data_IF_865454641658
#
_entry.id   IF_865454641658
#
_cell.length_a   1.000
_cell.length_b   1.000
_cell.length_c   1.000
_cell.angle_alpha   90.00
_cell.angle_beta   90.00
_cell.angle_gamma   90.00
#
_symmetry.space_group_name_H-M   'P 1'
#
loop_
_entity.id
_entity.type
_entity.pdbx_description
1 polymer ?
#
# COMPACT_ATOMS: atom_id res chain seq x y z
N UNK A 1 14.41 13.72 22.21
CA UNK A 1 13.09 12.85 22.04
C UNK A 1 13.49 11.27 22.06
N UNK A 2 13.01 10.22 23.03
CA UNK A 2 12.86 8.68 22.78
C UNK A 2 12.21 8.83 21.54
N UNK A 3 12.91 8.19 20.10
CA UNK A 3 12.25 7.44 19.12
C UNK A 3 11.57 6.17 19.76
N UNK A 4 10.41 5.88 19.58
CA UNK A 4 9.55 4.97 20.00
C UNK A 4 9.87 3.58 18.99
N UNK A 5 10.55 2.35 19.13
CA UNK A 5 10.72 1.82 18.11
C UNK A 5 9.63 1.35 17.59
N UNK A 6 8.94 1.58 16.51
CA UNK A 6 8.21 0.80 15.71
C UNK A 6 7.43 -0.93 15.99
N UNK A 7 6.17 -1.20 16.47
CA UNK A 7 5.35 -2.37 16.82
C UNK A 7 4.48 -2.80 16.03
N UNK A 8 4.65 -3.91 15.91
CA UNK A 8 3.69 -4.52 15.36
C UNK A 8 2.55 -5.26 15.65
N UNK A 9 1.73 -4.86 15.45
CA UNK A 9 0.18 -5.15 15.90
C UNK A 9 -1.25 -5.42 14.77
N UNK A 10 -2.29 -6.15 15.34
CA UNK A 10 -3.42 -6.29 14.87
C UNK A 10 -4.44 -5.55 14.80
N UNK A 11 -5.35 -5.70 13.92
CA UNK A 11 -7.23 -4.56 14.53
C UNK A 11 -7.79 -5.45 14.91
N UNK A 12 -8.78 -5.40 16.38
CA UNK A 12 -9.91 -5.03 16.36
C UNK A 12 -10.60 -4.49 16.80
N UNK A 13 -11.86 -4.30 16.14
CA UNK A 13 -12.52 -2.88 15.87
C UNK A 13 -11.93 -1.10 15.71
N UNK A 14 -11.40 -0.86 16.82
CA UNK A 14 -11.01 0.55 16.77
C UNK A 14 -9.80 0.38 17.47
N UNK A 15 -9.01 -0.50 17.66
CA UNK A 15 -7.59 -0.81 18.90
C UNK A 15 -6.82 -1.88 17.91
N UNK A 16 -5.58 -1.04 18.46
CA UNK A 16 -4.49 -1.61 17.39
C UNK A 16 -4.32 -2.69 18.89
N UNK A 17 -4.04 -4.21 18.90
CA UNK A 17 -3.03 -4.96 19.87
C UNK A 17 -2.25 -5.13 18.84
N UNK A 18 -0.95 -4.82 19.78
CA UNK A 18 0.37 -5.21 20.52
C UNK A 18 0.74 -6.78 20.17
N UNK A 19 1.08 -7.37 19.24
CA UNK A 19 1.13 -8.77 19.12
C UNK A 19 2.42 -9.39 20.35
N UNK A 20 3.30 -8.58 20.33
CA UNK A 20 4.62 -9.06 21.71
C UNK A 20 3.75 -9.23 22.77
N UNK A 21 3.40 -7.89 23.00
CA UNK A 21 2.90 -7.57 24.07
C UNK A 21 1.50 -8.94 24.96
N UNK A 22 0.43 -8.82 23.56
CA UNK A 22 -0.27 -10.16 23.99
C UNK A 22 -0.09 -11.61 23.64
N UNK A 23 1.27 -11.74 23.24
CA UNK A 23 1.72 -13.08 23.24
C UNK A 23 2.33 -13.68 24.62
N UNK A 24 3.45 -12.45 25.37
CA UNK A 24 3.30 -12.80 26.49
C UNK A 24 2.30 -12.83 27.54
N UNK A 25 1.55 -12.02 27.41
CA UNK A 25 0.53 -12.20 28.28
C UNK A 25 -0.79 -13.82 28.41
N UNK A 26 -0.77 -13.98 27.00
CA UNK A 26 -0.87 -15.32 26.62
C UNK A 26 -0.08 -16.59 27.56
N UNK A 27 0.68 -16.37 27.48
CA UNK A 27 2.12 -17.40 28.06
C UNK A 27 2.00 -17.02 29.50
N UNK A 28 1.64 -16.43 30.04
CA UNK A 28 2.05 -16.01 31.52
C UNK A 28 0.87 -16.55 31.99
N UNK A 29 -0.71 -15.53 31.88
CA UNK A 29 -1.79 -16.12 31.97
C UNK A 29 -2.58 -17.14 32.05
N UNK A 30 -2.31 -17.84 30.34
CA UNK A 30 -3.19 -18.98 30.03
C UNK A 30 -2.01 -19.95 29.83
N UNK A 31 -0.75 -20.18 29.94
CA UNK A 31 0.09 -21.13 29.77
C UNK A 31 0.50 -21.45 28.02
N UNK A 32 0.28 -20.34 27.15
CA UNK A 32 -0.22 -20.98 25.78
C UNK A 32 1.63 -19.97 25.35
N UNK A 33 2.53 -20.55 25.46
CA UNK A 33 4.22 -20.39 24.49
C UNK A 33 4.11 -20.14 23.40
N UNK A 34 2.94 -20.79 22.07
CA UNK A 34 2.61 -20.64 21.12
C UNK A 34 3.01 -19.80 20.30
N UNK A 35 2.43 -18.37 20.99
CA UNK A 35 2.53 -17.05 20.34
C UNK A 35 4.16 -16.41 20.59
N UNK A 36 4.97 -17.04 20.94
CA UNK A 36 5.68 -15.86 21.34
C UNK A 36 7.01 -16.61 20.32
N UNK A 37 7.08 -17.21 19.39
CA UNK A 37 7.48 -17.56 18.04
C UNK A 37 7.13 -16.47 17.21
N UNK A 38 6.11 -15.72 17.28
CA UNK A 38 5.25 -14.76 16.37
C UNK A 38 6.83 -13.57 15.93
N UNK A 39 7.08 -13.28 14.98
CA UNK A 39 8.58 -12.42 15.13
C UNK A 39 7.51 -10.66 15.23
N UNK A 40 8.39 -9.88 15.47
CA UNK A 40 8.44 -8.41 16.48
C UNK A 40 7.90 -7.67 15.47
N UNK A 41 8.47 -7.80 13.78
CA UNK A 41 7.63 -7.17 12.55
C UNK A 41 7.10 -7.79 12.01
N UNK A 42 6.32 -7.21 10.93
CA UNK A 42 5.75 -7.40 9.88
C UNK A 42 6.61 -7.99 8.41
N UNK A 43 7.47 -7.39 8.93
CA UNK A 43 8.54 -7.85 7.35
C UNK A 43 9.13 -9.40 8.43
N UNK A 44 9.48 -9.41 9.10
CA UNK A 44 10.46 -10.63 9.54
C UNK A 44 8.81 -11.83 9.59
N UNK A 45 7.37 -11.55 10.26
CA UNK A 45 6.38 -12.69 9.79
C UNK A 45 6.10 -12.86 8.42
N UNK A 46 6.86 -12.18 7.43
CA UNK A 46 6.46 -12.14 5.99
C UNK A 46 7.21 -13.50 5.63
N UNK A 47 8.60 -14.14 6.06
CA UNK A 47 9.32 -15.09 5.69
C UNK A 47 8.78 -15.96 5.99
N UNK A 48 7.98 -16.18 6.77
CA UNK A 48 7.36 -17.82 6.68
C UNK A 48 5.59 -17.35 6.75
N UNK A 49 5.20 -16.35 6.21
CA UNK A 49 4.03 -16.31 6.05
C UNK A 49 2.94 -17.09 6.42
N UNK A 50 2.81 -17.84 5.84
CA UNK A 50 1.27 -18.81 5.55
C UNK A 50 1.40 -19.56 7.63
N UNK A 51 2.54 -20.07 8.22
CA UNK A 51 2.80 -20.34 9.55
C UNK A 51 2.20 -19.15 10.58
N UNK A 52 3.19 -17.75 10.08
CA UNK A 52 3.12 -16.53 11.34
C UNK A 52 1.64 -16.24 10.93
N UNK A 53 1.09 -16.21 9.79
CA UNK A 53 -0.12 -15.76 9.49
C UNK A 53 -1.84 -16.65 10.86
N UNK A 54 -1.67 -18.31 10.15
CA UNK A 54 -1.85 -18.69 11.19
C UNK A 54 -2.27 -19.06 12.82
N UNK A 55 -0.91 -18.35 13.08
CA UNK A 55 -0.39 -17.92 14.58
C UNK A 55 -0.77 -16.59 14.84
N UNK A 56 -0.84 -15.63 13.85
CA UNK A 56 -1.78 -14.15 14.40
C UNK A 56 -3.26 -14.25 14.21
N UNK A 57 -3.77 -15.41 13.14
CA UNK A 57 -5.36 -15.65 13.35
C UNK A 57 -5.87 -16.21 14.51
N UNK A 58 -5.20 -17.16 15.18
CA UNK A 58 -5.18 -18.38 16.23
C UNK A 58 -5.25 -17.10 17.57
N UNK A 59 -4.11 -15.82 18.08
CA UNK A 59 -3.98 -15.05 18.76
C UNK A 59 -5.07 -14.15 18.59
N UNK A 60 -5.58 -13.42 17.21
CA UNK A 60 -6.21 -12.50 17.57
C UNK A 60 -7.48 -13.11 18.10
N UNK A 61 -8.52 -14.37 17.77
CA UNK A 61 -9.83 -15.34 18.14
C UNK A 61 -9.31 -14.94 19.57
N UNK A 62 -8.74 -15.75 20.02
CA UNK A 62 -8.35 -15.74 21.65
C UNK A 62 -8.37 -14.28 22.27
N UNK A 63 -7.55 -13.32 21.49
CA UNK A 63 -7.65 -11.68 22.32
C UNK A 63 -9.42 -11.26 22.13
N UNK A 64 -9.84 -12.06 21.19
CA UNK A 64 -10.76 -10.94 20.79
C UNK A 64 -12.26 -11.41 21.98
N UNK A 65 -12.02 -12.98 22.46
CA UNK A 65 -12.97 -13.37 23.14
C UNK A 65 -13.02 -12.66 24.61
N UNK A 66 -11.89 -12.21 24.99
CA UNK A 66 -11.35 -11.29 26.13
C UNK A 66 -11.86 -9.40 26.64
N UNK A 67 -11.75 -9.45 27.19
CA UNK A 67 -11.85 -7.53 27.13
C UNK A 67 -10.16 -7.35 27.63
N UNK A 68 -10.08 -7.02 25.82
CA UNK A 68 -8.70 -6.77 25.70
C UNK A 68 -8.05 -5.10 26.24
N UNK A 69 -9.03 -4.57 26.38
CA UNK A 69 -9.18 -3.10 26.48
C UNK A 69 -8.75 -2.86 28.17
N UNK A 70 -8.48 -3.41 29.00
CA UNK A 70 -7.97 -4.09 30.55
C UNK A 70 -6.98 -4.55 30.41
N UNK A 71 -6.70 -5.47 29.86
CA UNK A 71 -5.61 -6.28 29.34
C UNK A 71 -4.20 -5.25 29.51
N UNK A 72 -3.01 -5.85 30.90
CA UNK A 72 -1.89 -5.37 30.86
C UNK A 72 -0.54 -6.35 31.46
N UNK A 73 0.41 -6.04 29.96
CA UNK A 73 1.93 -7.13 30.50
C UNK A 73 2.73 -5.89 31.05
N UNK A 74 3.32 -6.01 32.28
CA UNK A 74 4.57 -4.70 33.28
C UNK A 74 3.67 -3.76 33.25
N UNK A 75 2.51 -3.08 33.43
CA UNK A 75 1.89 -2.01 33.26
C UNK A 75 2.00 -1.34 31.96
N UNK A 76 1.72 -2.26 30.83
CA UNK A 76 1.39 -1.87 29.56
C UNK A 76 0.16 -2.34 29.38
N UNK A 77 -0.92 -1.32 28.21
CA UNK A 77 -1.50 -2.08 27.94
C UNK A 77 -1.31 -2.72 26.70
N UNK A 78 -1.88 -3.81 26.25
CA UNK A 78 -1.78 -4.33 25.35
C UNK A 78 -2.25 -3.89 24.12
N UNK A 79 -2.97 -3.31 24.20
CA UNK A 79 -4.30 -2.24 23.27
C UNK A 79 -3.91 -1.07 23.01
N UNK A 80 -4.16 -0.40 21.74
CA UNK A 80 -4.06 0.89 21.98
C UNK A 80 -5.79 1.65 20.76
N UNK A 81 -5.88 2.57 21.16
CA UNK A 81 -7.14 3.25 19.87
C UNK A 81 -5.84 3.63 18.80
N UNK A 82 -6.97 3.20 17.79
CA UNK A 82 -5.94 3.47 16.37
C UNK A 82 -6.12 4.58 16.03
N UNK A 83 -6.72 5.36 15.98
CA UNK A 83 -7.20 6.70 15.74
C UNK A 83 -5.74 8.10 16.50
N UNK A 84 -5.57 7.05 17.76
CA UNK A 84 -4.38 7.91 19.19
C UNK A 84 -3.12 7.20 18.30
N UNK A 85 -3.39 6.09 17.45
CA UNK A 85 -1.81 5.93 16.50
C UNK A 85 -1.32 6.75 15.69
N UNK A 86 0.23 6.65 15.45
CA UNK A 86 0.87 7.22 14.68
C UNK A 86 1.30 5.84 13.97
N UNK A 87 0.40 5.95 12.69
CA UNK A 87 1.02 4.21 11.90
C UNK A 87 1.59 4.38 10.58
N UNK A 88 3.20 3.86 10.47
CA UNK A 88 3.45 4.20 9.66
C UNK A 88 3.46 3.09 8.34
N UNK A 89 4.05 2.79 7.09
CA UNK A 89 3.86 2.17 6.07
C UNK A 89 3.60 1.07 6.25
N UNK A 90 3.26 0.42 6.06
CA UNK A 90 2.91 -1.52 6.62
C UNK A 90 3.90 -1.78 7.03
N UNK A 91 5.03 -2.11 5.60
CA UNK A 91 6.79 -2.24 5.40
C UNK A 91 7.11 -1.08 5.56
N UNK A 92 8.25 -0.47 6.37
CA UNK A 92 8.53 0.97 6.34
C UNK A 92 9.80 0.74 5.63
N UNK A 93 10.51 -0.78 5.57
CA UNK A 93 11.98 -0.85 4.39
C UNK A 93 11.69 -1.89 3.93
N UNK A 94 10.92 -1.78 2.78
CA UNK A 94 10.94 -3.09 1.65
C UNK A 94 12.19 -3.01 1.35
N UNK A 95 13.09 -3.75 0.60
CA UNK A 95 13.72 -4.32 -0.16
C UNK A 95 13.99 -3.52 -1.63
N UNK A 96 12.68 -3.77 -2.42
CA UNK A 96 12.55 -2.81 -3.73
C UNK A 96 10.77 -2.62 -3.40
N UNK A 97 10.47 -1.56 -4.22
CA UNK A 97 9.34 -1.02 -4.73
C UNK A 97 9.03 -1.06 -6.13
N UNK A 98 8.21 -1.95 -7.08
CA UNK A 98 7.80 -1.94 -8.28
C UNK A 98 6.66 -1.53 -8.10
N UNK A 99 6.50 -0.26 -9.29
CA UNK A 99 5.19 0.37 -9.23
C UNK A 99 4.85 0.20 -11.24
N UNK A 100 3.66 -0.61 -11.18
CA UNK A 100 3.12 -1.23 -12.49
C UNK A 100 2.47 0.13 -13.18
N UNK A 101 2.12 -0.34 -14.51
CA UNK A 101 0.86 0.67 -15.27
C UNK A 101 -0.37 0.17 -15.96
N UNK A 102 -0.79 -0.53 -14.75
CA UNK A 102 -1.77 -1.28 -15.19
C UNK A 102 -3.58 -1.26 -15.33
N UNK A 103 -4.05 0.07 -15.06
CA UNK A 103 -4.90 0.37 -15.66
C UNK A 103 -4.87 0.75 -17.37
N UNK A 104 -6.26 0.03 -18.04
CA UNK A 104 -6.19 0.62 -19.33
C UNK A 104 -6.31 2.02 -19.32
N UNK A 105 -7.54 2.47 -18.39
CA UNK A 105 -8.18 4.15 -18.82
C UNK A 105 -7.18 4.98 -18.70
N UNK A 106 -6.58 4.56 -17.79
CA UNK A 106 -5.54 6.01 -17.38
C UNK A 106 -4.21 5.94 -18.33
N UNK A 107 -3.52 4.91 -18.57
CA UNK A 107 -2.72 4.74 -19.87
C UNK A 107 -3.32 5.11 -21.18
N UNK A 108 -4.55 5.11 -21.51
CA UNK A 108 -4.68 5.63 -22.47
C UNK A 108 -4.59 6.97 -23.22
N UNK A 109 -5.30 7.74 -21.62
CA UNK A 109 -5.52 8.98 -21.17
C UNK A 109 -3.96 9.63 -21.20
N UNK A 110 -2.95 9.00 -20.37
CA UNK A 110 -1.25 9.55 -20.19
C UNK A 110 -1.28 9.85 -21.60
N UNK A 111 -1.26 8.54 -22.35
CA UNK A 111 -0.77 8.76 -23.97
C UNK A 111 -1.19 9.74 -25.00
N UNK A 112 -2.65 9.41 -24.45
CA UNK A 112 -3.17 10.78 -25.61
C UNK A 112 -2.85 12.23 -25.14
N UNK A 113 -2.40 12.79 -23.86
CA UNK A 113 -1.96 13.71 -23.60
C UNK A 113 -0.90 13.64 -23.80
N UNK A 114 0.24 12.86 -24.77
CA UNK A 114 1.39 12.93 -24.94
C UNK A 114 1.46 13.10 -26.33
N UNK A 115 -0.40 12.90 -27.74
CA UNK A 115 -0.17 12.55 -29.01
C UNK A 115 0.30 11.71 -29.37
N UNK A 116 0.40 10.23 -28.01
CA UNK A 116 0.52 8.97 -28.51
C UNK A 116 -0.77 8.07 -28.89
N UNK A 117 -0.67 7.14 -29.33
CA UNK A 117 -1.42 6.01 -29.43
C UNK A 117 -1.42 4.94 -28.68
N UNK A 118 -2.52 3.63 -28.02
CA UNK A 118 -2.21 3.07 -27.52
C UNK A 118 -0.90 1.89 -27.67
N UNK A 119 -0.41 1.82 -27.11
CA UNK A 119 1.15 0.55 -27.53
C UNK A 119 0.55 -0.75 -27.53
N UNK A 120 0.35 -1.39 -28.53
CA UNK A 120 -0.33 -3.29 -28.49
C UNK A 120 0.46 -3.90 -27.10
N UNK A 121 1.79 -3.69 -27.11
CA UNK A 121 2.64 -4.60 -26.67
C UNK A 121 1.98 -4.43 -25.15
N UNK A 122 1.85 -3.36 -24.37
CA UNK A 122 1.15 -2.90 -23.04
C UNK A 122 0.14 -4.03 -22.95
N UNK A 123 -0.69 -4.30 -23.65
CA UNK A 123 -1.69 -5.66 -23.50
C UNK A 123 -1.08 -6.82 -23.37
N UNK A 124 -0.02 -7.02 -23.47
CA UNK A 124 0.71 -8.31 -23.72
C UNK A 124 1.62 -8.52 -22.18
N UNK A 125 2.23 -7.19 -22.09
CA UNK A 125 3.49 -7.15 -20.77
C UNK A 125 3.25 -6.21 -19.89
N UNK A 126 2.91 -6.54 -18.90
CA UNK A 126 2.95 -5.56 -17.67
C UNK A 126 4.43 -5.43 -17.29
N UNK A 127 4.23 -3.47 -17.70
CA UNK A 127 5.35 -3.17 -16.91
C UNK A 127 5.22 -2.11 -16.16
N UNK A 128 6.44 -2.17 -15.62
CA UNK A 128 6.75 -1.52 -14.14
C UNK A 128 8.29 -0.41 -14.17
N UNK A 129 8.12 0.47 -13.51
CA UNK A 129 9.29 0.56 -12.66
C UNK A 129 9.55 0.71 -11.40
N UNK A 130 11.24 1.15 -11.20
CA UNK A 130 11.62 0.69 -9.48
C UNK A 130 11.32 1.98 -9.13
N UNK A 131 10.76 2.44 -7.84
CA UNK A 131 10.57 3.12 -6.99
C UNK A 131 10.90 3.53 -5.94
N UNK A 132 11.71 4.40 -5.14
CA UNK A 132 12.10 4.53 -4.01
C UNK A 132 11.53 4.26 -3.07
N UNK A 133 12.49 3.27 -2.04
CA UNK A 133 12.22 2.36 -0.75
C UNK A 133 12.10 3.28 0.67
N UNK A 134 13.14 4.48 0.11
CA UNK A 134 13.93 5.34 1.33
C UNK A 134 12.78 6.30 1.80
N UNK A 135 11.58 7.19 0.63
CA UNK A 135 10.90 8.04 0.94
C UNK A 135 9.57 7.26 1.07
N UNK A 136 9.55 6.46 2.07
CA UNK A 136 7.58 6.11 2.21
C UNK A 136 7.31 7.22 3.24
N UNK A 137 6.00 6.89 3.61
CA UNK A 137 5.12 7.78 4.32
C UNK A 137 4.07 6.99 4.51
N UNK A 138 3.46 7.33 5.80
CA UNK A 138 2.12 6.51 6.43
C UNK A 138 1.41 7.33 6.45
N UNK A 139 0.16 7.07 6.97
CA UNK A 139 -1.27 7.67 7.44
C UNK A 139 -0.55 8.68 8.47
N UNK A 140 -1.26 10.17 7.92
CA UNK A 140 -0.90 11.51 8.67
C UNK A 140 0.06 11.84 8.70
N UNK A 141 1.03 11.33 8.12
CA UNK A 141 2.70 11.62 7.69
C UNK A 141 2.42 13.08 6.78
N UNK A 142 3.30 14.09 6.99
CA UNK A 142 3.29 14.81 6.11
C UNK A 142 4.25 14.76 5.00
N UNK A 143 3.77 15.06 3.72
CA UNK A 143 4.77 15.30 2.55
C UNK A 143 5.31 16.80 2.17
N UNK A 144 6.40 16.77 2.30
CA UNK A 144 7.68 18.06 2.14
C UNK A 144 7.16 18.70 0.56
N UNK A 145 6.58 19.77 0.20
CA UNK A 145 6.68 19.85 -1.14
C UNK A 145 7.93 19.80 -1.77
N UNK A 146 8.07 19.14 -2.69
CA UNK A 146 8.95 18.85 -3.84
C UNK A 146 10.24 20.09 -4.18
N UNK A 147 11.45 20.26 -4.26
CA UNK A 147 12.11 21.72 -4.90
C UNK A 147 11.65 21.72 -6.27
N UNK A 148 11.90 22.40 -6.84
CA UNK A 148 11.85 22.70 -8.32
C UNK A 148 10.51 22.16 -9.15
N UNK A 149 9.52 21.85 -8.67
CA UNK A 149 8.55 21.31 -9.39
C UNK A 149 7.54 23.06 -8.63
N UNK A 150 6.20 22.94 -10.02
CA UNK A 150 5.09 23.54 -9.85
C UNK A 150 3.85 23.02 -10.14
N UNK A 151 4.20 21.48 -11.01
CA UNK A 151 3.04 20.33 -11.19
C UNK A 151 3.03 19.57 -10.18
N UNK A 152 3.16 19.58 -8.76
CA UNK A 152 3.13 18.01 -7.78
C UNK A 152 1.19 17.76 -8.02
N UNK A 153 1.19 16.43 -8.00
CA UNK A 153 0.09 15.40 -8.32
C UNK A 153 -0.08 13.74 -7.39
N UNK A 154 -1.17 13.89 -7.31
CA UNK A 154 -1.51 12.21 -6.17
C UNK A 154 -1.53 11.72 -7.78
N UNK A 155 -0.95 9.85 -7.20
CA UNK A 155 -1.87 8.80 -7.75
C UNK A 155 -2.48 7.90 -7.01
N UNK A 156 -3.69 7.70 -7.31
CA UNK A 156 -4.74 6.80 -6.29
C UNK A 156 -4.18 5.72 -7.15
N UNK A 157 -3.58 4.46 -6.05
CA UNK A 157 -3.45 2.98 -6.56
C UNK A 157 -3.63 1.78 -5.60
N UNK A 158 -4.03 0.60 -5.67
CA UNK A 158 -3.66 0.06 -4.83
C UNK A 158 -2.66 -0.86 -4.65
N UNK A 159 -2.28 -1.46 -3.46
CA UNK A 159 -0.78 -2.47 -3.77
C UNK A 159 -0.74 -3.66 -3.22
N UNK A 160 0.13 -4.36 -3.58
CA UNK A 160 0.20 -5.81 -2.62
C UNK A 160 1.37 -5.68 -2.38
N UNK A 161 1.32 -6.51 -0.82
CA UNK A 161 2.67 -6.77 -0.54
C UNK A 161 3.52 -8.38 -0.22
N UNK A 162 4.26 -8.40 -0.83
CA UNK A 162 4.88 -9.52 -1.27
C UNK A 162 5.30 -10.54 0.38
N UNK A 163 4.59 -11.79 0.61
CA UNK A 163 5.02 -13.06 1.43
C UNK A 163 5.65 -13.78 0.85
N UNK A 164 6.63 -14.52 1.60
CA UNK A 164 7.56 -15.75 1.93
C UNK A 164 8.28 -15.64 0.33
N UNK A 165 8.44 -14.60 -0.40
CA UNK A 165 9.57 -14.42 -1.29
C UNK A 165 9.32 -15.45 -2.74
N UNK A 166 9.92 -15.16 -4.28
CA UNK A 166 10.00 -16.20 -4.65
C UNK A 166 10.97 -15.94 -6.15
N UNK A 167 11.36 -16.59 -6.75
CA UNK A 167 12.11 -16.18 -8.24
C UNK A 167 11.08 -17.17 -9.52
N UNK A 168 10.53 -16.46 -10.51
CA UNK A 168 10.04 -17.35 -11.71
C UNK A 168 8.64 -17.92 -11.05
N UNK A 169 7.98 -16.93 -10.34
CA UNK A 169 6.87 -17.63 -9.70
C UNK A 169 5.83 -17.71 -11.30
N UNK A 170 5.35 -18.67 -11.14
CA UNK A 170 3.81 -18.78 -12.02
C UNK A 170 2.76 -18.12 -11.64
N UNK A 171 2.16 -17.31 -12.69
CA UNK A 171 0.70 -16.83 -12.53
C UNK A 171 -0.59 -17.23 -11.55
N UNK A 172 -0.36 -19.06 -12.12
CA UNK A 172 -1.45 -19.65 -11.32
C UNK A 172 -1.43 -20.29 -9.88
N UNK A 173 -0.10 -19.51 -9.28
CA UNK A 173 0.79 -19.89 -7.61
C UNK A 173 0.39 -18.34 -7.67
N UNK A 174 0.89 -16.85 -8.02
CA UNK A 174 1.09 -15.83 -7.46
C UNK A 174 0.36 -15.47 -6.48
N UNK A 175 -1.25 -15.48 -5.98
CA UNK A 175 -2.46 -15.31 -5.69
C UNK A 175 -1.01 -16.02 -3.89
N UNK A 176 -0.94 -16.68 -3.88
CA UNK A 176 0.17 -17.29 -2.25
C UNK A 176 1.12 -16.40 -1.90
N UNK A 177 1.39 -16.21 -2.65
CA UNK A 177 2.56 -14.85 -2.66
C UNK A 177 2.34 -13.50 -2.27
N UNK A 178 0.62 -13.23 -2.01
CA UNK A 178 0.21 -12.11 -1.89
C UNK A 178 -0.38 -11.99 -0.06
N UNK A 179 0.52 -11.23 0.86
CA UNK A 179 0.26 -11.02 1.99
C UNK A 179 -1.08 -10.08 2.11
N UNK A 180 -1.10 -9.11 1.48
CA UNK A 180 -1.89 -8.35 1.82
C UNK A 180 -2.10 -6.93 0.67
N UNK A 181 -3.09 -6.40 0.91
CA UNK A 181 -2.99 -5.08 0.01
C UNK A 181 -3.31 -3.81 0.82
N UNK A 182 -2.80 -2.83 0.38
CA UNK A 182 -2.68 -1.46 1.01
C UNK A 182 -3.24 -0.24 0.09
N UNK A 183 -3.35 0.80 0.46
CA UNK A 183 -3.69 2.15 -0.27
C UNK A 183 -1.87 2.49 -0.96
N UNK A 184 -1.56 2.65 -1.85
CA UNK A 184 -0.41 3.10 -2.42
C UNK A 184 -0.82 5.09 -2.98
N UNK A 185 -0.37 5.75 -2.76
CA UNK A 185 -0.64 6.97 -3.05
C UNK A 185 1.02 7.46 -3.77
N UNK A 186 1.12 7.36 -5.39
CA UNK A 186 2.28 7.69 -6.35
C UNK A 186 2.56 9.05 -6.22
N UNK A 187 3.18 9.72 -5.07
CA UNK A 187 3.25 11.45 -5.41
C UNK A 187 3.60 11.78 -6.48
N UNK A 188 3.91 12.82 -7.55
CA UNK A 188 4.24 12.95 -8.65
C UNK A 188 4.67 14.41 -9.13
N UNK A 189 5.60 14.68 -9.30
CA UNK A 189 5.92 16.03 -9.92
C UNK A 189 5.98 16.40 -11.16
N UNK A 190 4.79 16.50 -11.84
CA UNK A 190 4.70 16.50 -13.46
C UNK A 190 5.54 16.84 -14.25
N UNK A 191 6.17 18.01 -14.11
CA UNK A 191 6.96 18.75 -14.96
C UNK A 191 8.42 18.00 -14.63
N UNK A 192 9.27 17.70 -13.26
CA UNK A 192 10.39 17.38 -13.60
C UNK A 192 10.34 15.42 -14.29
N UNK A 193 8.92 14.98 -14.03
CA UNK A 193 8.98 13.41 -14.95
C UNK A 193 8.50 13.66 -16.65
N UNK A 194 8.17 15.15 -17.24
CA UNK A 194 8.31 15.42 -18.60
C UNK A 194 9.44 15.23 -19.00
N UNK A 195 10.12 15.82 -17.98
CA UNK A 195 11.82 16.59 -18.41
C UNK A 195 12.15 15.02 -18.66
N UNK A 196 12.59 14.52 -17.63
CA UNK A 196 13.21 12.71 -17.51
C UNK A 196 12.91 11.70 -18.31
N UNK A 197 11.69 11.77 -19.02
CA UNK A 197 10.97 11.14 -19.79
C UNK A 197 11.56 11.44 -21.02
N UNK A 198 11.65 12.37 -21.44
CA UNK A 198 12.53 12.49 -22.90
C UNK A 198 13.89 12.04 -23.02
N UNK A 199 14.43 11.72 -22.04
CA UNK A 199 15.77 10.79 -21.91
C UNK A 199 15.53 9.48 -21.90
N UNK A 200 14.31 8.65 -22.14
CA UNK A 200 14.08 7.35 -22.45
C UNK A 200 14.61 6.30 -21.00
N UNK A 201 14.97 6.52 -19.90
CA UNK A 201 15.12 6.20 -18.77
C UNK A 201 14.45 6.02 -18.10
N UNK A 202 13.30 6.34 -17.85
CA UNK A 202 12.34 6.57 -17.19
C UNK A 202 11.66 7.40 -16.09
N UNK A 203 11.14 7.75 -15.01
CA UNK A 203 10.83 8.58 -14.12
C UNK A 203 12.16 8.25 -13.02
N UNK A 204 12.39 9.33 -12.09
CA UNK A 204 13.21 9.68 -11.15
C UNK A 204 12.68 9.96 -10.49
N UNK A 205 13.47 11.67 -10.94
CA UNK A 205 12.85 12.60 -10.08
C UNK A 205 11.44 13.07 -9.71
N UNK A 206 11.27 13.13 -10.68
CA UNK A 206 9.43 13.25 -10.62
C UNK A 206 9.09 12.56 -9.69
N UNK A 207 9.41 11.78 -8.83
CA UNK A 207 8.48 10.00 -8.65
C UNK A 207 9.06 9.74 -7.11
N UNK A 208 10.83 10.13 -6.59
CA UNK A 208 11.24 9.15 -5.97
C UNK A 208 10.98 10.30 -4.47
N UNK A 209 10.54 11.12 -4.60
CA UNK A 209 10.63 12.03 -3.30
C UNK A 209 9.42 11.29 -2.61
N UNK A 210 8.53 11.05 -2.61
CA UNK A 210 7.49 9.81 -1.81
C UNK A 210 6.66 9.55 -2.49
N UNK A 211 6.25 8.58 -1.35
CA UNK A 211 5.58 6.85 -1.73
C UNK A 211 4.77 6.94 -0.41
N UNK A 212 3.35 7.26 -0.61
CA UNK A 212 2.78 6.84 1.11
C UNK A 212 1.97 5.74 1.26
N UNK A 213 1.99 4.30 2.10
CA UNK A 213 1.61 3.40 1.69
C UNK A 213 0.75 3.39 3.20
N UNK A 214 -0.60 2.88 3.32
CA UNK A 214 -1.70 3.15 4.38
C UNK A 214 -2.87 2.70 3.93
N UNK A 215 -3.68 2.78 5.29
CA UNK A 215 -3.02 2.80 6.74
C UNK A 215 -2.79 1.81 7.02
N UNK A 216 -3.12 0.77 6.93
CA UNK A 216 -2.47 -0.86 7.40
C UNK A 216 -2.21 -1.85 6.40
N UNK A 217 -1.81 -2.75 6.15
CA UNK A 217 -2.23 -4.15 5.33
C UNK A 217 -3.73 -5.08 6.49
N UNK A 218 -4.35 -4.64 4.40
CA UNK A 218 -5.33 -5.69 5.01
C UNK A 218 -5.44 -7.44 4.25
N UNK A 219 -5.27 -8.45 4.64
CA UNK A 219 -5.16 -10.00 4.71
C UNK A 219 -6.23 -9.92 3.04
N UNK A 220 -6.19 -11.13 2.46
CA UNK A 220 -7.20 -11.29 1.24
C UNK A 220 -8.14 -12.16 1.66
N UNK A 221 -8.26 -13.18 3.02
CA UNK A 221 -9.40 -13.52 3.65
C UNK A 221 -10.69 -12.50 3.62
N UNK A 222 -10.35 -10.75 4.32
CA UNK A 222 -11.28 -10.07 4.28
C UNK A 222 -11.59 -9.49 2.85
N UNK A 223 -11.48 -10.22 2.00
CA UNK A 223 -12.02 -9.32 0.42
C UNK A 223 -12.59 -10.80 0.04
N UNK A 224 -13.19 -11.84 0.74
CA UNK A 224 -13.77 -12.92 0.15
C UNK A 224 -15.27 -12.72 -0.49
N UNK A 225 -15.80 -11.84 -0.37
CA UNK A 225 -17.58 -11.38 -0.50
C UNK A 225 -16.85 -10.29 -2.23
N UNK A 226 -15.80 -9.62 -2.20
CA UNK A 226 -15.56 -8.61 -2.73
C UNK A 226 -14.60 -8.95 -4.22
N UNK A 227 -15.05 -9.92 -4.73
CA UNK A 227 -14.97 -10.40 -6.23
C UNK A 227 -16.34 -11.07 -7.24
N UNK A 228 -16.02 -10.18 -8.39
CA UNK A 228 -16.80 -10.30 -9.41
C UNK A 228 -16.25 -10.68 -10.63
N UNK A 229 -16.48 -11.60 -11.47
CA UNK A 229 -16.15 -12.36 -12.33
C UNK A 229 -14.52 -12.82 -12.56
N UNK A 230 -14.12 -12.94 -11.31
CA UNK A 230 -12.56 -13.33 -11.13
C UNK A 230 -12.17 -12.08 -11.08
N UNK A 231 -12.25 -10.93 -10.68
CA UNK A 231 -11.44 -9.42 -10.53
C UNK A 231 -12.12 -8.97 -8.96
N UNK A 232 -11.17 -8.16 -8.55
CA UNK A 232 -11.72 -7.58 -6.97
C UNK A 232 -12.31 -6.33 -7.48
N UNK A 233 -13.70 -6.07 -6.60
CA UNK A 233 -14.74 -5.00 -6.61
C UNK A 233 -14.57 -4.01 -5.69
N UNK A 234 -13.48 -3.34 -5.66
CA UNK A 234 -13.45 -1.97 -4.33
C UNK A 234 -13.71 -1.20 -5.01
N UNK A 235 -14.28 0.16 -4.44
CA UNK A 235 -14.48 1.36 -4.94
C UNK A 235 -13.12 2.18 -4.37
N UNK A 236 -12.51 2.86 -5.76
CA UNK A 236 -11.40 3.61 -5.19
C UNK A 236 -11.84 5.45 -4.84
N UNK A 237 -11.70 5.81 -4.04
CA UNK A 237 -11.73 7.43 -4.22
C UNK A 237 -10.62 8.47 -3.75
N UNK A 238 -10.53 9.50 -4.43
CA UNK A 238 -9.75 10.98 -3.89
C UNK A 238 -10.60 11.97 -3.64
N UNK A 239 -9.58 12.43 -2.44
CA UNK A 239 -10.45 13.63 -1.59
C UNK A 239 -9.54 14.47 -2.33
N UNK A 240 -9.27 16.01 -2.12
CA UNK A 240 -8.56 17.48 -2.00
C UNK A 240 -9.28 17.85 -0.99
N UNK A 241 -8.71 18.21 0.08
CA UNK A 241 -9.70 19.71 0.83
C UNK A 241 -11.10 18.55 1.09
N UNK A 242 -11.49 17.50 1.57
CA UNK A 242 -12.34 16.94 1.31
C UNK A 242 -13.30 16.90 0.31
N UNK A 243 -12.96 17.73 -1.07
CA UNK A 243 -13.47 17.57 -2.16
C UNK A 243 -13.31 16.57 -2.95
N UNK A 244 -14.26 15.52 -3.10
CA UNK A 244 -14.22 14.70 -4.41
C UNK A 244 -13.82 14.65 -5.68
N UNK A 245 -12.50 14.16 -5.33
CA UNK A 245 -11.99 14.23 -7.25
C UNK A 245 -11.89 12.85 -8.05
N UNK A 246 -11.60 12.33 -8.04
CA UNK A 246 -11.59 11.06 -8.79
C UNK A 246 -12.40 9.91 -7.71
N UNK A 247 -13.31 8.46 -8.83
CA UNK A 247 -14.18 7.58 -8.25
C UNK A 247 -13.99 6.70 -9.83
N UNK A 248 -13.25 5.56 -9.00
CA UNK A 248 -12.89 4.89 -9.78
C UNK A 248 -12.99 3.78 -9.46
N UNK A 249 -12.89 2.41 -9.64
CA UNK A 249 -12.83 0.65 -9.19
C UNK A 249 -11.11 -0.01 -9.38
N UNK A 250 -11.51 -1.45 -8.26
CA UNK A 250 -10.12 -2.44 -8.90
C UNK A 250 -10.87 -3.06 -9.50
N UNK A 251 -11.73 -3.48 -10.19
CA UNK A 251 -12.34 -3.88 -11.35
C UNK A 251 -11.86 -3.59 -12.90
N UNK A 252 -11.35 -1.97 -12.83
CA UNK A 252 -10.93 -1.96 -13.81
C UNK A 252 -9.45 -2.33 -14.26
N UNK A 253 -9.05 -3.15 -13.31
CA UNK A 253 -7.50 -3.29 -13.76
C UNK A 253 -6.95 -4.51 -14.61
N UNK A 254 -6.51 -4.18 -15.87
CA UNK A 254 -6.52 -4.81 -17.03
C UNK A 254 -5.13 -5.65 -16.31
N UNK A 255 -4.28 -5.65 -15.99
CA UNK A 255 -3.78 -6.62 -15.54
C UNK A 255 -3.34 -7.20 -14.57
N UNK A 256 -4.11 -8.17 -13.86
CA UNK A 256 -3.85 -8.83 -12.46
C UNK A 256 -2.65 -8.94 -12.06
N UNK A 257 -3.00 -8.62 -10.21
CA UNK A 257 -1.79 -8.59 -9.56
C UNK A 257 -1.06 -10.05 -9.83
N UNK A 258 -2.04 -11.42 -10.02
CA UNK A 258 -0.83 -12.33 -10.16
C UNK A 258 0.12 -12.36 -11.63
N UNK A 259 -0.24 -11.36 -12.63
CA UNK A 259 0.62 -11.45 -13.95
C UNK A 259 1.69 -10.05 -13.37
N UNK A 260 1.07 -9.82 -12.32
CA UNK A 260 2.05 -8.78 -12.20
C UNK A 260 3.51 -9.38 -11.59
N UNK A 261 2.87 -10.52 -10.54
CA UNK A 261 3.82 -10.96 -10.06
C UNK A 261 4.75 -12.06 -10.68
N UNK A 262 4.05 -12.59 -11.59
CA UNK A 262 4.58 -13.82 -12.42
C UNK A 262 5.90 -12.58 -13.30
N UNK A 263 5.44 -11.42 -13.82
CA UNK A 263 6.56 -10.65 -14.67
C UNK A 263 7.44 -10.05 -13.65
N UNK A 264 6.97 -8.97 -12.23
CA UNK A 264 8.14 -9.26 -11.61
C UNK A 264 9.27 -10.10 -11.02
N UNK A 265 8.77 -11.50 -11.05
CA UNK A 265 9.78 -12.45 -10.24
C UNK A 265 10.66 -13.14 -11.51
N UNK A 266 10.15 -12.41 -12.45
CA UNK A 266 10.99 -13.44 -13.59
C UNK A 266 12.59 -13.29 -13.59
N UNK A 267 13.64 -13.71 -13.48
CA UNK A 267 14.66 -14.41 -13.19
C UNK A 267 15.42 -13.51 -12.23
N UNK A 268 14.24 -13.23 -11.23
CA UNK A 268 14.70 -11.96 -9.83
C UNK A 268 14.36 -12.77 -9.10
N UNK A 269 14.74 -12.68 -7.95
CA UNK A 269 13.94 -13.21 -6.29
C UNK A 269 13.14 -11.81 -5.85
N UNK A 270 11.78 -12.16 -5.60
CA UNK A 270 11.26 -10.96 -4.78
C UNK A 270 11.47 -11.72 -3.79
N UNK A 271 11.43 -10.71 -2.48
CA UNK A 271 11.71 -10.58 -1.22
C UNK A 271 10.36 -10.49 -0.36
N UNK A 272 10.23 -11.04 0.99
CA UNK A 272 9.28 -11.19 1.70
C UNK A 272 9.16 -8.99 2.63
N UNK A 273 8.05 -8.62 2.02
CA UNK A 273 7.86 -7.25 1.91
C UNK A 273 8.29 -6.37 0.92
N UNK A 274 8.54 -6.37 0.14
CA UNK A 274 8.35 -5.98 -1.13
C UNK A 274 7.24 -5.49 -1.74
N UNK A 275 7.13 -3.88 -2.34
CA UNK A 275 5.72 -3.71 -2.79
C UNK A 275 5.76 -3.69 -4.01
N UNK A 276 4.61 -3.81 -4.90
CA UNK A 276 3.39 -4.43 -5.97
C UNK A 276 2.53 -2.98 -6.05
N UNK A 277 3.05 -1.61 -6.59
CA UNK A 277 1.70 -1.30 -7.25
C UNK A 277 1.17 -1.80 -8.50
N UNK A 278 -0.13 -1.01 -8.52
CA UNK A 278 -1.26 -1.21 -9.46
C UNK A 278 -0.86 -0.18 -10.60
N UNK A 279 -0.18 0.86 -10.17
CA UNK A 279 -0.69 1.70 -11.45
C UNK A 279 -1.70 2.74 -10.60
N UNK A 280 -1.61 3.88 -11.17
CA UNK A 280 -3.32 4.62 -11.11
C UNK A 280 -4.52 4.34 -11.51
N UNK A 281 -5.07 4.43 -10.68
CA UNK A 281 -6.95 4.00 -11.60
C UNK A 281 -7.13 4.93 -12.76
N UNK A 282 -8.23 4.80 -13.50
CA UNK A 282 -8.62 5.99 -13.96
C UNK A 282 -9.14 6.77 -13.45
N UNK A 283 -8.91 7.92 -13.74
CA UNK A 283 -9.32 9.59 -13.11
C UNK A 283 -8.54 9.51 -12.16
N UNK A 284 -7.73 8.69 -11.65
CA UNK A 284 -6.85 8.94 -10.15
C UNK A 284 -5.55 9.47 -10.32
N UNK A 285 -5.52 10.63 -10.99
CA UNK A 285 -4.72 11.82 -11.02
C UNK A 285 -5.21 12.96 -11.75
N UNK A 286 -4.44 14.37 -10.95
CA UNK A 286 -5.03 15.54 -11.61
C UNK A 286 -4.48 15.59 -12.93
N UNK A 287 -3.66 14.92 -13.63
CA UNK A 287 -2.75 15.00 -14.91
C UNK A 287 -3.82 14.62 -15.70
N UNK A 288 -4.58 13.42 -15.61
CA UNK A 288 -5.39 12.69 -15.93
C UNK A 288 -6.49 13.58 -16.27
N UNK A 289 -7.34 14.22 -15.10
CA UNK A 289 -8.59 14.89 -14.91
C UNK A 289 -8.59 16.31 -15.26
N UNK A 290 -7.14 16.99 -15.56
CA UNK A 290 -6.86 18.00 -15.96
C UNK A 290 -6.51 18.93 -14.66
N UNK A 291 -5.86 20.05 -14.26
CA UNK A 291 -5.42 20.96 -13.33
C UNK A 291 -7.14 21.90 -13.51
N UNK A 292 -7.07 22.66 -14.76
CA UNK A 292 -8.23 23.27 -15.05
C UNK A 292 -9.60 22.99 -13.92
N UNK A 293 -9.80 21.55 -14.30
CA UNK A 293 -10.95 21.54 -13.36
C UNK A 293 -10.75 20.80 -12.11
N UNK A 294 -9.75 20.48 -11.64
CA UNK A 294 -9.16 20.18 -10.36
C UNK A 294 -9.11 20.96 -9.40
N UNK A 295 -8.97 22.51 -9.79
CA UNK A 295 -8.91 23.54 -9.23
C UNK A 295 -7.16 24.21 -8.91
N UNK A 296 -6.60 23.40 -9.87
CA UNK A 296 -4.96 23.48 -10.41
C UNK A 296 -4.16 22.42 -9.71
N UNK A 297 -3.11 22.14 -9.59
CA UNK A 297 -1.82 21.15 -9.11
C UNK A 297 -1.82 21.52 -7.29
N UNK A 298 -1.52 20.65 -7.43
CA UNK A 298 -1.61 20.17 -5.48
C UNK A 298 -0.49 21.25 -5.18
N UNK A 299 -0.78 21.74 -3.57
CA UNK A 299 0.07 23.10 -3.07
C UNK A 299 0.26 22.83 -1.56
N UNK A 300 1.12 23.57 -1.31
CA UNK A 300 0.92 23.89 0.33
C UNK A 300 -0.10 24.22 1.59
N UNK A 301 0.23 23.23 2.37
CA UNK A 301 -1.39 23.18 2.80
C UNK A 301 -2.79 22.32 2.35
N UNK A 302 -2.40 21.71 1.19
CA UNK A 302 -3.47 20.89 0.92
C UNK A 302 -3.10 19.50 1.12
N UNK A 303 -4.58 18.89 1.45
CA UNK A 303 -4.80 17.87 2.26
C UNK A 303 -5.47 16.65 1.19
N UNK A 304 -5.11 15.34 1.13
CA UNK A 304 -4.91 14.58 0.05
C UNK A 304 -5.46 13.05 0.87
N UNK A 305 -6.68 12.97 0.53
CA UNK A 305 -7.46 11.65 1.05
C UNK A 305 -7.68 10.48 0.06
N UNK A 306 -7.25 9.24 0.64
CA UNK A 306 -7.46 8.34 -0.63
C UNK A 306 -8.14 7.57 0.12
N UNK A 307 -9.40 6.83 -0.33
CA UNK A 307 -9.66 6.01 0.50
C UNK A 307 -10.15 4.57 -0.48
N UNK A 308 -10.34 3.35 -0.12
CA UNK A 308 -10.28 2.15 -1.34
C UNK A 308 -11.61 1.50 -0.10
N UNK A 309 -12.64 0.84 -0.37
CA UNK A 309 -13.47 -0.04 0.30
C UNK A 309 -12.52 -1.08 1.06
N UNK A 310 -12.95 -1.32 2.07
CA UNK A 310 -12.66 -2.57 2.85
C UNK A 310 -10.96 -2.57 3.08
N UNK A 311 -10.34 -1.65 2.69
CA UNK A 311 -8.84 -1.56 3.13
C UNK A 311 -8.94 0.03 4.30
N UNK A 312 -9.33 1.15 4.01
CA UNK A 312 -9.59 2.17 4.76
C UNK A 312 -9.09 3.44 4.41
N UNK A 313 -8.33 4.79 4.50
CA UNK A 313 -8.19 5.75 4.33
C UNK A 313 -6.25 5.56 4.49
N UNK A 314 -6.33 6.63 3.60
CA UNK A 314 -5.25 6.98 3.45
C UNK A 314 -4.90 8.76 3.24
N UNK A 315 -4.58 9.10 4.31
CA UNK A 315 -4.59 11.30 4.55
C UNK A 315 -3.22 11.34 4.89
N UNK A 316 -3.01 12.08 3.74
CA UNK A 316 -1.33 13.14 4.01
C UNK A 316 -1.91 14.51 3.60
N UNK A 317 -1.21 15.27 4.23
CA UNK A 317 -0.83 17.26 4.20
C UNK A 317 0.40 17.23 3.72
N UNK A 318 0.43 18.07 2.53
CA UNK A 318 1.29 18.84 1.69
C UNK A 318 1.93 19.97 2.24
N UNK A 319 3.39 19.96 2.95
CA UNK A 319 3.89 21.03 4.26
C UNK A 319 5.04 21.77 3.21
#
# INVERSE_FOLDING_TARGET
>A
FRVQKPRFGFIIKDKIIDIMRSSIWMNEHNKDSTFLSIPTTLKLALKEWNENFDKLKKLEQKIADLDYTSLQINGKSISTNLNDSHLLPPVPNPTSFRDFYAFEQHVKAARKLRGLDMNPDWYKIPIFYFSNTTSLYGHKEDIQYPIKTKELDFELEIAIIIANGGKNIDKKNAEKFIAGYTILNDWSARDLQREEMQMNLGPAKGKDFANSFGPYMVTPDEFKNNWENDKMNLRMTCYINDKLISDGNTNDLYHSFPSMIERASMNVDLKPGDYIGSGTVGTGCILELRPEKTGGWLKKGDTIRLEIDNIGVLENTII
#
